data_IF_551488299945
#
_entry.id   IF_551488299945
#
_cell.length_a   1.000
_cell.length_b   1.000
_cell.length_c   1.000
_cell.angle_alpha   90.00
_cell.angle_beta   90.00
_cell.angle_gamma   90.00
#
_symmetry.space_group_name_H-M   'P 1'
#
loop_
_entity.id
_entity.type
_entity.pdbx_description
1 polymer ?
#
# COMPACT_ATOMS: atom_id res chain seq x y z
N UNK A 1 -15.71 32.34 -6.42
CA UNK A 1 -14.61 32.11 -7.70
C UNK A 1 -14.63 30.53 -8.03
N UNK A 2 -14.70 29.99 -9.39
CA UNK A 2 -14.60 28.66 -9.71
C UNK A 2 -13.54 29.07 -10.47
N UNK A 3 -11.84 27.92 -10.09
CA UNK A 3 -11.08 27.99 -11.20
C UNK A 3 -10.90 26.69 -11.50
N UNK A 4 -10.69 26.50 -13.03
CA UNK A 4 -10.17 25.31 -13.60
C UNK A 4 -8.95 25.05 -13.86
N UNK A 5 -8.05 24.31 -13.66
CA UNK A 5 -6.73 23.84 -13.58
C UNK A 5 -6.97 22.93 -14.53
N UNK A 6 -5.72 22.64 -15.63
CA UNK A 6 -5.84 21.38 -16.53
C UNK A 6 -4.25 20.81 -15.72
N UNK A 7 -3.56 19.55 -15.65
CA UNK A 7 -2.50 19.52 -15.31
C UNK A 7 -2.43 18.04 -16.46
N UNK A 8 -0.95 17.88 -16.32
CA UNK A 8 -0.35 16.55 -17.31
C UNK A 8 -0.82 15.39 -16.73
N UNK A 9 -0.56 15.32 -15.79
CA UNK A 9 -1.04 14.27 -14.84
C UNK A 9 -1.28 13.99 -13.39
N UNK A 10 -1.77 13.16 -12.45
CA UNK A 10 -1.99 13.07 -11.43
C UNK A 10 -1.30 13.21 -10.37
N UNK A 11 -0.04 13.33 -10.22
CA UNK A 11 1.09 13.93 -10.00
C UNK A 11 1.24 15.33 -9.85
N UNK A 12 1.14 15.71 -11.12
CA UNK A 12 1.15 17.00 -11.26
C UNK A 12 -0.06 17.54 -10.55
N UNK A 13 -0.79 17.33 -10.55
CA UNK A 13 -2.20 17.87 -10.03
C UNK A 13 -1.84 17.93 -8.52
N UNK A 14 -1.23 16.66 -7.45
CA UNK A 14 -1.06 16.59 -6.16
C UNK A 14 0.08 17.16 -5.92
N UNK A 15 1.00 18.14 -6.33
CA UNK A 15 1.83 18.72 -6.55
C UNK A 15 1.40 20.51 -6.42
N UNK A 16 0.25 20.68 -7.59
CA UNK A 16 -0.48 22.19 -7.83
C UNK A 16 -1.31 22.22 -6.62
N UNK A 17 -2.18 21.54 -6.12
CA UNK A 17 -2.78 21.42 -5.02
C UNK A 17 -1.99 21.58 -3.81
N UNK A 18 -1.34 20.92 -3.36
CA UNK A 18 -0.01 21.08 -2.48
C UNK A 18 0.21 22.43 -2.38
N UNK A 19 0.94 22.88 -3.73
CA UNK A 19 1.59 24.34 -3.69
C UNK A 19 0.56 25.61 -3.11
N UNK A 20 -0.73 25.55 -3.69
CA UNK A 20 -1.79 26.46 -3.75
C UNK A 20 -2.25 26.44 -1.67
N UNK A 21 -2.41 25.37 -1.84
CA UNK A 21 -2.21 25.17 -0.26
C UNK A 21 -1.66 26.00 1.16
N UNK A 22 -0.25 25.69 0.44
CA UNK A 22 1.06 26.68 1.07
C UNK A 22 0.67 28.33 0.50
N UNK A 23 0.40 28.26 -0.41
CA UNK A 23 0.52 29.88 -0.83
C UNK A 23 -0.83 30.18 0.42
N UNK A 24 -1.87 29.47 0.58
CA UNK A 24 -3.14 30.17 0.81
C UNK A 24 -3.19 30.65 2.48
N UNK A 25 -1.92 29.40 3.11
CA UNK A 25 -1.38 29.19 4.33
C UNK A 25 -0.48 30.49 4.88
N UNK A 26 0.25 29.93 3.84
CA UNK A 26 1.16 31.78 3.95
C UNK A 26 0.51 32.95 3.78
N UNK A 27 -0.87 33.00 2.97
CA UNK A 27 -1.24 34.33 3.25
C UNK A 27 -2.41 34.23 4.73
N UNK A 28 -2.09 33.46 5.37
CA UNK A 28 -3.11 33.55 6.85
C UNK A 28 -4.01 32.53 6.75
N UNK A 29 -4.80 31.38 5.77
CA UNK A 29 -5.53 30.59 5.69
C UNK A 29 -5.26 29.88 6.65
N UNK A 30 -6.04 28.80 7.50
CA UNK A 30 -5.50 27.57 8.36
C UNK A 30 -5.81 26.50 7.43
N UNK A 31 -5.17 25.29 7.58
CA UNK A 31 -5.23 24.45 6.77
C UNK A 31 -7.06 23.59 7.17
N UNK A 32 -7.57 23.66 7.80
CA UNK A 32 -8.65 23.12 8.33
C UNK A 32 -9.69 23.81 7.23
N UNK A 33 -9.57 24.98 6.86
CA UNK A 33 -10.09 25.84 5.94
C UNK A 33 -10.49 25.39 4.60
N UNK A 34 -9.64 24.25 4.18
CA UNK A 34 -9.43 23.47 3.03
C UNK A 34 -9.97 22.40 2.81
N UNK A 35 -10.76 21.76 1.93
CA UNK A 35 -11.34 20.32 1.64
C UNK A 35 -10.79 20.10 0.61
N UNK A 36 -10.19 18.91 0.22
CA UNK A 36 -9.65 18.14 -1.04
C UNK A 36 -10.88 17.00 -1.17
N UNK A 37 -11.55 16.76 -2.61
CA UNK A 37 -12.40 16.09 -2.63
C UNK A 37 -12.04 15.30 -4.42
N UNK A 38 -12.22 13.68 -4.21
CA UNK A 38 -11.89 12.77 -5.12
C UNK A 38 -13.03 11.81 -5.11
N UNK A 39 -13.29 11.19 -6.05
CA UNK A 39 -14.06 10.34 -6.75
C UNK A 39 -13.92 9.33 -6.17
N UNK A 40 -12.83 8.45 -6.36
CA UNK A 40 -12.71 7.48 -5.52
C UNK A 40 -11.15 7.07 -4.54
N UNK A 41 -11.32 5.90 -3.35
CA UNK A 41 -10.32 6.29 -2.78
C UNK A 41 -8.74 5.54 -2.80
N UNK A 42 -8.60 4.98 -3.92
CA UNK A 42 -7.14 4.69 -4.62
C UNK A 42 -6.97 6.29 -5.28
N UNK A 43 -7.68 7.28 -5.41
CA UNK A 43 -6.92 8.52 -5.60
C UNK A 43 -6.15 9.72 -4.66
N UNK A 44 -6.78 9.00 -3.50
CA UNK A 44 -6.08 9.78 -2.11
C UNK A 44 -4.46 9.66 -2.17
N UNK A 45 -3.55 8.25 -2.72
CA UNK A 45 -2.52 7.94 -2.55
C UNK A 45 -1.63 9.29 -3.17
N UNK A 46 -1.70 9.42 -4.76
CA UNK A 46 -0.94 11.10 -4.85
C UNK A 46 -1.18 12.21 -4.05
N UNK A 47 -2.12 12.46 -3.35
CA UNK A 47 -2.15 13.73 -2.95
C UNK A 47 -1.98 13.26 -1.31
N UNK A 48 -2.47 12.14 -0.74
CA UNK A 48 -1.34 11.73 0.53
C UNK A 48 0.64 11.92 0.28
N UNK A 49 1.18 11.13 -0.65
CA UNK A 49 2.48 11.55 -0.76
C UNK A 49 2.59 12.84 -1.38
N UNK A 50 1.60 13.83 -2.17
CA UNK A 50 2.40 15.28 -2.40
C UNK A 50 2.45 16.06 -0.87
N UNK A 51 1.14 16.00 0.06
CA UNK A 51 0.99 16.53 1.24
C UNK A 51 2.23 15.83 2.41
N UNK A 52 2.66 14.59 2.56
CA UNK A 52 3.71 14.19 2.98
C UNK A 52 5.10 15.24 2.52
N UNK A 53 5.62 15.21 1.35
CA UNK A 53 6.63 15.68 1.26
C UNK A 53 6.89 16.99 1.51
N UNK A 54 5.44 17.72 1.19
CA UNK A 54 5.65 19.25 1.41
C UNK A 54 4.99 19.55 2.97
N UNK A 55 5.27 18.49 3.90
CA UNK A 55 4.69 18.96 5.36
C UNK A 55 3.24 19.61 5.47
N UNK A 56 2.09 18.58 5.06
CA UNK A 56 1.18 19.44 4.93
C UNK A 56 0.12 18.40 5.67
N UNK A 57 -0.64 18.54 6.72
CA UNK A 57 -0.94 18.02 7.55
C UNK A 57 -1.98 17.47 7.32
N UNK A 58 -2.49 16.67 7.58
CA UNK A 58 -4.13 15.88 6.33
C UNK A 58 -4.98 14.88 7.42
N UNK A 59 -6.01 14.70 7.37
CA UNK A 59 -7.07 13.92 8.00
C UNK A 59 -7.93 13.44 6.69
N UNK A 60 -8.02 11.91 6.53
CA UNK A 60 -9.37 11.19 5.62
C UNK A 60 -10.44 11.05 6.63
N UNK A 61 -11.96 11.58 5.61
CA UNK A 61 -12.89 11.55 6.49
C UNK A 61 -13.31 9.63 5.30
N UNK A 62 -14.15 9.19 5.92
CA UNK A 62 -14.81 8.23 5.49
C UNK A 62 -13.87 7.11 4.55
N UNK A 63 -12.38 7.03 5.24
CA UNK A 63 -11.65 6.12 4.85
C UNK A 63 -10.62 5.74 5.81
N UNK A 64 -9.90 5.05 5.23
CA UNK A 64 -8.46 4.95 5.89
C UNK A 64 -7.16 5.55 4.93
N UNK A 65 -5.86 5.56 4.99
CA UNK A 65 -4.82 6.54 4.44
C UNK A 65 -4.59 5.22 4.15
N UNK A 66 -3.86 5.44 2.37
CA UNK A 66 -3.34 4.57 1.26
C UNK A 66 -2.46 3.43 2.07
N UNK A 67 -1.74 3.46 2.35
CA UNK A 67 -0.81 2.33 3.48
C UNK A 67 -1.15 2.13 4.01
N UNK A 68 -2.36 2.45 4.57
CA UNK A 68 -2.96 1.88 6.28
C UNK A 68 -4.35 0.54 5.75
N UNK A 69 -3.96 0.63 4.29
CA UNK A 69 -5.33 -0.02 3.65
C UNK A 69 -4.73 -1.88 4.02
N UNK A 70 -5.73 -2.95 4.40
CA UNK A 70 -5.68 -4.12 4.05
C UNK A 70 -4.66 -4.76 3.36
N UNK A 71 -5.48 -4.45 1.97
CA UNK A 71 -4.73 -4.84 0.97
C UNK A 71 -3.18 -4.23 0.14
N UNK A 72 -3.13 -3.16 0.78
CA UNK A 72 -1.89 -2.57 0.33
C UNK A 72 -0.80 -2.91 1.63
N UNK A 73 -1.17 -3.24 2.70
CA UNK A 73 -0.29 -3.89 3.57
C UNK A 73 0.15 -5.19 3.33
N UNK A 74 -1.11 -6.14 2.82
CA UNK A 74 -0.69 -7.79 2.34
C UNK A 74 0.35 -7.78 0.85
N UNK A 75 0.73 -6.24 0.06
CA UNK A 75 0.95 -6.41 -0.91
C UNK A 75 2.56 -5.85 -0.41
N UNK A 76 2.70 -4.78 0.62
CA UNK A 76 3.90 -4.45 1.12
C UNK A 76 4.68 -5.56 2.14
N UNK A 77 3.80 -6.50 2.73
CA UNK A 77 4.26 -7.76 3.80
C UNK A 77 4.81 -8.77 2.65
N UNK A 78 4.22 -8.74 1.41
CA UNK A 78 5.14 -9.63 0.27
C UNK A 78 6.38 -9.21 -0.24
N UNK A 79 6.84 -7.75 -0.32
CA UNK A 79 7.87 -7.35 -0.51
C UNK A 79 9.17 -7.12 0.44
N UNK A 80 8.46 -6.99 1.48
CA UNK A 80 8.93 -7.07 2.89
C UNK A 80 9.54 -8.36 2.85
N UNK A 81 8.83 -9.55 2.75
CA UNK A 81 9.59 -11.27 3.18
C UNK A 81 10.52 -11.26 1.90
N UNK A 82 9.85 -10.84 0.72
CA UNK A 82 10.99 -10.77 -0.35
C UNK A 82 12.51 -10.09 -0.27
N UNK A 83 12.22 -8.83 0.42
CA UNK A 83 13.65 -8.54 1.21
C UNK A 83 13.84 -8.77 2.46
N UNK A 84 13.17 -9.38 3.01
CA UNK A 84 13.69 -10.17 4.40
C UNK A 84 12.90 -11.08 4.64
N UNK A 85 13.24 -12.13 4.57
CA UNK A 85 12.63 -13.54 4.55
C UNK A 85 12.69 -13.82 6.21
N UNK A 86 13.27 -13.35 6.98
CA UNK A 86 13.40 -13.72 8.46
C UNK A 86 11.93 -12.47 9.47
N UNK A 87 11.35 -11.77 8.30
CA UNK A 87 10.57 -10.67 9.08
C UNK A 87 9.27 -11.77 9.43
N UNK A 88 9.01 -12.60 9.95
CA UNK A 88 8.05 -13.48 10.45
C UNK A 88 6.72 -12.71 11.06
N UNK A 89 6.63 -11.80 10.95
CA UNK A 89 5.46 -11.26 11.16
C UNK A 89 5.09 -10.79 10.27
N UNK A 90 5.38 -10.25 8.82
CA UNK A 90 5.09 -10.29 7.65
C UNK A 90 4.94 -11.64 7.03
N UNK A 91 5.36 -12.19 7.32
CA UNK A 91 5.77 -13.49 6.83
C UNK A 91 4.00 -14.68 7.03
N UNK A 92 3.52 -13.71 8.41
CA UNK A 92 2.17 -14.33 8.70
C UNK A 92 1.35 -13.96 8.61
N UNK A 93 1.40 -12.78 7.89
CA UNK A 93 0.32 -12.05 7.09
C UNK A 93 -0.20 -12.52 5.90
N UNK A 94 0.91 -12.95 5.07
CA UNK A 94 0.81 -13.64 3.83
C UNK A 94 0.60 -15.08 3.38
N UNK A 95 1.27 -15.71 4.53
CA UNK A 95 1.18 -17.49 4.32
C UNK A 95 -0.19 -17.75 3.31
N UNK A 96 -0.88 -17.43 4.15
CA UNK A 96 -2.33 -17.90 3.89
C UNK A 96 -3.57 -16.61 3.31
N UNK A 97 -2.54 -15.59 2.62
CA UNK A 97 -4.06 -14.42 1.60
C UNK A 97 -2.93 -13.79 0.31
N UNK A 98 -3.40 -15.20 -0.68
CA UNK A 98 -4.64 -15.68 -0.81
C UNK A 98 -4.78 -16.65 0.04
N UNK A 99 -5.67 -17.01 0.14
CA UNK A 99 -6.39 -18.56 1.19
C UNK A 99 -5.56 -19.66 -0.26
N UNK A 100 -4.62 -20.13 1.19
CA UNK A 100 -3.91 -21.71 0.15
C UNK A 100 -4.21 -22.98 0.97
N UNK A 101 -5.19 -22.81 2.08
CA UNK A 101 -5.28 -24.18 3.18
C UNK A 101 -4.51 -24.31 4.21
N UNK A 102 -3.84 -23.13 4.24
CA UNK A 102 -2.65 -22.99 5.81
C UNK A 102 -3.14 -22.75 7.08
N UNK A 103 -3.60 -23.40 7.48
CA UNK A 103 -4.31 -22.88 8.60
C UNK A 103 -3.75 -22.12 9.89
N UNK A 104 -4.42 -21.34 10.69
CA UNK A 104 -3.75 -20.90 12.32
C UNK A 104 -3.50 -21.72 12.64
N UNK A 105 -3.67 -23.00 12.99
CA UNK A 105 -2.74 -24.00 13.74
C UNK A 105 -1.52 -24.67 13.17
N UNK A 106 -1.68 -24.32 11.91
CA UNK A 106 -0.25 -24.69 11.41
C UNK A 106 0.57 -23.88 11.23
N UNK A 107 0.48 -22.20 10.88
CA UNK A 107 1.42 -21.39 11.55
C UNK A 107 2.00 -21.57 13.04
N UNK A 108 0.94 -21.57 13.73
CA UNK A 108 1.08 -21.67 15.50
C UNK A 108 2.18 -22.85 15.63
N UNK A 109 2.54 -23.48 15.42
CA UNK A 109 2.70 -24.89 14.95
C UNK A 109 4.32 -24.41 14.46
N UNK A 110 4.41 -24.10 13.47
CA UNK A 110 5.68 -23.80 12.81
C UNK A 110 6.53 -22.38 13.60
N UNK A 111 5.38 -21.74 13.88
CA UNK A 111 5.97 -20.75 14.89
C UNK A 111 6.54 -20.96 16.02
N UNK A 112 5.94 -21.98 16.61
CA UNK A 112 6.84 -22.93 17.62
C UNK A 112 7.93 -23.68 17.86
N UNK A 113 7.73 -24.36 16.78
CA UNK A 113 9.50 -25.12 15.93
C UNK A 113 10.16 -23.89 15.77
N UNK A 114 9.94 -22.79 14.84
CA UNK A 114 11.17 -22.07 14.92
C UNK A 114 11.74 -21.69 16.55
N UNK A 115 10.58 -20.84 17.23
CA UNK A 115 11.26 -20.47 18.73
C UNK A 115 12.25 -21.73 19.53
N UNK A 116 11.37 -22.61 19.70
CA UNK A 116 12.53 -23.89 20.04
C UNK A 116 13.66 -24.09 19.29
N UNK A 117 14.08 -24.04 17.87
CA UNK A 117 15.04 -24.44 16.98
C UNK A 117 16.32 -23.00 16.89
N UNK A 118 15.43 -21.88 17.55
CA UNK A 118 16.11 -20.28 17.12
C UNK A 118 16.18 -20.30 15.84
N UNK A 119 15.60 -20.67 14.65
CA UNK A 119 15.29 -20.42 13.19
C UNK A 119 14.30 -19.51 13.11
N UNK A 120 14.33 -19.05 11.71
CA UNK A 120 13.03 -18.08 11.56
C UNK A 120 11.91 -18.91 11.00
N UNK A 121 10.64 -18.31 10.88
CA UNK A 121 9.61 -18.75 10.60
C UNK A 121 9.73 -19.70 9.13
N UNK A 122 10.34 -18.55 7.97
CA UNK A 122 10.84 -18.99 6.33
C UNK A 122 11.41 -20.36 6.70
N UNK A 123 12.33 -20.46 7.63
CA UNK A 123 13.30 -21.68 7.51
C UNK A 123 12.67 -22.87 7.93
N UNK A 124 11.61 -22.85 8.57
CA UNK A 124 10.81 -24.19 9.46
C UNK A 124 10.00 -24.51 8.37
N UNK A 125 8.93 -23.20 7.71
CA UNK A 125 8.31 -23.60 6.82
C UNK A 125 8.63 -24.34 5.65
N UNK A 126 10.18 -24.13 4.77
CA UNK A 126 10.60 -24.25 3.63
C UNK A 126 11.28 -25.97 4.21
N UNK A 127 11.68 -25.90 5.01
CA UNK A 127 11.73 -27.62 5.49
C UNK A 127 10.75 -28.14 6.28
N UNK A 128 9.99 -27.69 5.82
CA UNK A 128 8.28 -28.39 6.40
C UNK A 128 8.65 -29.82 6.83
N UNK A 129 9.01 -30.11 5.67
CA UNK A 129 8.79 -32.25 6.19
C UNK A 129 9.90 -32.84 6.69
N UNK A 130 10.89 -31.89 7.14
CA UNK A 130 11.46 -32.36 8.23
C UNK A 130 10.98 -32.66 9.68
N UNK A 131 10.05 -31.59 9.56
CA UNK A 131 9.06 -31.78 11.23
C UNK A 131 7.98 -32.62 11.05
N UNK A 132 7.76 -33.68 11.94
CA UNK A 132 6.81 -34.61 11.94
C UNK A 132 5.17 -33.62 12.18
N UNK A 133 5.16 -32.80 13.27
CA UNK A 133 4.31 -31.99 13.54
C UNK A 133 3.35 -31.12 12.17
N UNK A 134 4.15 -30.82 11.36
CA UNK A 134 4.16 -30.33 9.83
C UNK A 134 3.72 -30.95 8.44
N UNK A 135 3.77 -32.64 8.85
CA UNK A 135 3.81 -33.58 7.81
C UNK A 135 2.44 -33.42 7.10
N UNK A 136 1.79 -33.51 7.65
CA UNK A 136 0.19 -32.97 7.06
C UNK A 136 0.10 -31.79 6.05
N UNK A 137 0.44 -30.82 6.35
CA UNK A 137 0.28 -29.62 6.19
C UNK A 137 1.93 -28.94 5.30
N UNK A 138 2.81 -29.89 4.80
CA UNK A 138 4.33 -29.81 4.20
C UNK A 138 4.10 -29.97 2.69
N UNK A 139 2.88 -30.38 2.21
CA UNK A 139 2.61 -30.15 0.51
C UNK A 139 2.10 -28.40 0.76
N UNK A 140 0.97 -28.07 1.25
CA UNK A 140 0.71 -26.61 1.07
C UNK A 140 1.45 -25.35 1.14
N UNK A 141 2.56 -25.90 2.35
CA UNK A 141 4.14 -25.08 2.89
C UNK A 141 4.48 -24.99 1.69
N UNK A 142 5.34 -26.01 0.95
CA UNK A 142 5.94 -26.18 -0.32
C UNK A 142 5.61 -25.56 -1.41
N UNK A 143 4.49 -24.98 -2.09
CA UNK A 143 3.54 -24.73 -2.50
C UNK A 143 3.82 -22.83 -2.64
N UNK A 144 3.67 -22.29 -1.14
CA UNK A 144 3.68 -20.91 -0.87
C UNK A 144 5.60 -20.57 -0.54
N UNK A 145 6.62 -21.65 -0.65
CA UNK A 145 7.79 -21.74 -0.39
C UNK A 145 8.42 -21.46 -1.56
N UNK A 146 7.55 -22.35 -2.72
CA UNK A 146 8.43 -22.67 -3.92
C UNK A 146 7.85 -21.32 -4.81
N UNK A 147 6.29 -20.75 -4.84
CA UNK A 147 6.08 -19.30 -5.19
C UNK A 147 7.40 -17.82 -4.26
N UNK A 148 7.20 -18.32 -3.37
CA UNK A 148 8.13 -17.28 -2.71
C UNK A 148 10.07 -17.36 -3.61
N UNK A 149 10.33 -18.33 -4.09
CA UNK A 149 11.61 -18.85 -4.42
C UNK A 149 11.36 -18.20 -5.56
N UNK A 150 10.32 -18.26 -6.41
CA UNK A 150 9.75 -18.04 -8.10
C UNK A 150 10.17 -16.41 -8.18
N UNK A 151 9.39 -15.74 -6.78
CA UNK A 151 9.42 -14.53 -7.04
C UNK A 151 10.73 -13.46 -6.53
N UNK A 152 11.67 -14.51 -6.01
CA UNK A 152 13.12 -14.09 -5.21
C UNK A 152 14.01 -13.90 -6.61
N UNK A 153 13.62 -14.93 -7.32
CA UNK A 153 14.42 -15.17 -8.67
C UNK A 153 13.87 -13.85 -9.54
N UNK A 154 12.93 -13.76 -10.04
CA UNK A 154 12.19 -12.91 -11.01
C UNK A 154 12.90 -11.22 -10.38
N UNK A 155 13.12 -11.08 -9.22
CA UNK A 155 13.02 -9.63 -8.37
C UNK A 155 14.69 -9.19 -8.73
N UNK A 156 15.11 -10.26 -8.74
CA UNK A 156 16.81 -9.81 -9.61
C UNK A 156 16.45 -9.67 -10.91
N UNK A 157 16.04 -10.30 -11.54
CA UNK A 157 15.93 -9.91 -13.70
C UNK A 157 14.92 -8.85 -13.81
N UNK A 158 14.08 -8.14 -13.22
CA UNK A 158 13.05 -7.44 -13.42
C UNK A 158 13.14 -6.01 -12.52
N UNK A 159 12.84 -4.75 -13.37
CA UNK A 159 12.66 -3.55 -12.93
C UNK A 159 11.62 -3.83 -12.01
N UNK A 160 11.56 -3.21 -10.75
CA UNK A 160 10.55 -3.32 -9.58
C UNK A 160 9.55 -2.94 -9.55
N UNK A 161 8.92 -2.33 -10.55
CA UNK A 161 7.68 -1.94 -11.75
C UNK A 161 7.31 -3.00 -12.37
N UNK A 162 7.97 -4.07 -13.03
CA UNK A 162 7.29 -5.34 -13.82
C UNK A 162 7.34 -6.23 -13.32
N UNK A 163 8.41 -6.08 -12.20
CA UNK A 163 7.91 -7.17 -10.84
C UNK A 163 6.75 -7.30 -10.04
N UNK A 164 6.25 -5.74 -9.60
CA UNK A 164 5.67 -6.17 -8.82
C UNK A 164 3.84 -6.03 -9.62
N UNK A 165 3.92 -6.28 -10.78
CA UNK A 165 2.94 -6.22 -11.75
C UNK A 165 2.91 -8.10 -11.90
N UNK A 166 3.93 -8.88 -11.99
CA UNK A 166 4.45 -10.53 -11.59
C UNK A 166 3.90 -10.83 -10.37
N UNK A 167 3.85 -9.75 -9.24
CA UNK A 167 3.76 -10.62 -8.21
C UNK A 167 2.27 -10.29 -7.67
N UNK A 168 1.65 -9.35 -8.32
CA UNK A 168 0.19 -9.31 -8.15
C UNK A 168 -0.45 -10.81 -8.64
N UNK A 169 0.13 -10.82 -9.89
CA UNK A 169 -0.79 -12.10 -10.69
C UNK A 169 -0.19 -13.86 -9.77
N UNK A 170 0.99 -13.56 -10.09
CA UNK A 170 1.59 -14.70 -8.92
C UNK A 170 0.93 -15.25 -7.82
N UNK A 171 1.21 -14.33 -7.00
CA UNK A 171 0.45 -14.55 -5.85
C UNK A 171 -1.47 -15.31 -6.22
N UNK A 172 -1.83 -14.18 -6.79
CA UNK A 172 -3.07 -14.49 -7.15
C UNK A 172 -4.14 -13.76 -6.34
N UNK A 173 -3.30 -12.61 -5.85
CA UNK A 173 -4.11 -11.88 -5.27
C UNK A 173 -5.34 -11.34 -5.65
N UNK A 174 -4.58 -10.90 -6.80
CA UNK A 174 -6.06 -9.81 -8.24
C UNK A 174 -7.08 -10.91 -8.39
N UNK A 175 -6.66 -12.34 -8.60
CA UNK A 175 -7.63 -12.93 -9.03
C UNK A 175 -8.88 -13.50 -7.88
N UNK A 176 -8.32 -13.47 -6.95
CA UNK A 176 -9.08 -13.71 -5.40
C UNK A 176 -9.91 -12.31 -5.10
N UNK A 177 -9.68 -11.50 -5.48
CA UNK A 177 -10.55 -10.10 -5.62
C UNK A 177 -11.47 -10.10 -6.55
N UNK A 178 -10.83 -10.24 -8.00
CA UNK A 178 -12.18 -10.54 -9.09
C UNK A 178 -13.01 -11.83 -8.90
N UNK A 179 -12.23 -12.55 -8.43
CA UNK A 179 -13.81 -13.99 -8.40
C UNK A 179 -14.81 -13.33 -7.61
N UNK A 180 -14.29 -12.68 -5.81
CA UNK A 180 -15.62 -11.98 -5.46
C UNK A 180 -16.57 -10.74 -6.31
N UNK A 181 -15.73 -10.31 -6.68
CA UNK A 181 -16.28 -9.06 -7.44
C UNK A 181 -17.38 -8.08 -7.38
N UNK A 182 -17.55 -7.89 -5.38
CA UNK A 182 -18.07 -7.19 -4.71
C UNK A 182 -17.62 -5.74 -5.37
N UNK A 183 -18.25 -4.53 -4.75
CA UNK A 183 -18.12 -2.99 -5.09
C UNK A 183 -16.36 -3.00 -3.71
N UNK A 184 -16.44 -3.38 -2.81
CA UNK A 184 -15.16 -3.49 -2.05
C UNK A 184 -14.07 -3.90 -2.95
N UNK A 185 -14.43 -5.45 -2.77
CA UNK A 185 -12.93 -6.28 -3.86
C UNK A 185 -12.83 -5.45 -4.95
N UNK A 186 -13.77 -4.47 -5.43
CA UNK A 186 -13.09 -3.91 -7.24
C UNK A 186 -11.98 -2.50 -6.28
N UNK A 187 -12.77 -2.12 -5.66
CA UNK A 187 -11.66 -0.67 -5.03
C UNK A 187 -10.52 -1.22 -4.01
N UNK A 188 -10.57 -2.41 -3.41
CA UNK A 188 -9.46 -3.11 -3.44
C UNK A 188 -8.33 -3.13 -3.86
N UNK A 189 -8.77 -3.89 -5.28
CA UNK A 189 -8.08 -4.28 -6.51
C UNK A 189 -7.31 -2.88 -6.92
N UNK A 190 -8.12 -2.23 -7.11
CA UNK A 190 -7.87 -0.40 -7.19
C UNK A 190 -6.78 -0.26 -6.04
N UNK A 191 -7.14 -0.50 -5.46
CA UNK A 191 -5.68 -0.08 -4.45
C UNK A 191 -4.17 -1.05 -4.61
N UNK A 192 -4.66 -2.00 -4.68
CA UNK A 192 -3.36 -3.00 -5.08
C UNK A 192 -2.57 -2.40 -6.50
N UNK A 193 -3.60 -2.24 -7.47
CA UNK A 193 -2.84 -1.68 -8.78
C UNK A 193 -2.53 -0.15 -8.57
N UNK A 194 -3.07 0.71 -7.71
CA UNK A 194 -2.12 2.00 -7.17
C UNK A 194 -1.01 2.08 -6.55
N UNK A 195 -0.52 1.16 -6.07
CA UNK A 195 0.65 1.11 -5.28
C UNK A 195 1.97 0.57 -6.19
N UNK A 196 1.45 0.36 -7.44
CA UNK A 196 2.54 0.60 -9.08
C UNK A 196 2.43 2.17 -8.59
N UNK A 197 2.13 3.05 -9.25
CA UNK A 197 1.98 4.61 -8.74
C UNK A 197 2.98 5.31 -7.86
N UNK A 198 3.12 4.19 -6.53
CA UNK A 198 4.15 4.37 -5.36
C UNK A 198 5.55 4.13 -6.09
N UNK A 199 5.47 3.10 -6.95
CA UNK A 199 6.71 2.54 -6.93
C UNK A 199 7.23 3.08 -8.19
N UNK A 200 6.56 3.83 -9.38
CA UNK A 200 6.87 4.66 -10.25
C UNK A 200 7.42 5.67 -10.01
N UNK A 201 6.51 6.21 -9.24
CA UNK A 201 7.13 7.62 -8.25
C UNK A 201 8.46 7.28 -7.19
N UNK A 202 8.76 6.29 -6.89
CA UNK A 202 9.75 6.19 -6.01
C UNK A 202 10.86 6.20 -7.22
N UNK A 203 11.09 5.31 -8.34
CA UNK A 203 11.86 4.59 -9.57
C UNK A 203 12.15 5.82 -10.24
N UNK A 204 11.06 6.94 -10.42
CA UNK A 204 11.92 8.48 -10.43
C UNK A 204 12.55 9.10 -10.05
N UNK A 205 12.45 9.04 -8.72
CA UNK A 205 13.51 9.77 -7.80
C UNK A 205 14.37 8.86 -6.96
N UNK A 206 14.68 7.95 -7.13
CA UNK A 206 15.44 6.82 -6.30
C UNK A 206 17.19 7.05 -6.92
N UNK A 207 17.68 8.09 -7.78
CA UNK A 207 18.71 7.87 -8.61
C UNK A 207 19.31 7.34 -9.27
N UNK A 208 20.49 6.96 -9.13
CA UNK A 208 21.06 5.62 -9.92
C UNK A 208 20.74 4.32 -10.05
N UNK A 209 20.19 4.04 -8.50
CA UNK A 209 20.19 2.21 -8.19
C UNK A 209 19.04 2.30 -7.24
N UNK A 210 17.92 2.50 -8.00
CA UNK A 210 17.00 2.29 -7.24
C UNK A 210 16.80 0.73 -6.58
N UNK A 211 16.27 0.31 -5.95
CA UNK A 211 15.93 -1.03 -4.86
C UNK A 211 14.92 -1.06 -4.10
N UNK A 212 14.49 -2.40 -4.09
CA UNK A 212 13.35 -2.66 -3.40
C UNK A 212 13.51 -2.60 -1.89
N UNK A 213 14.48 -2.69 -1.18
CA UNK A 213 14.76 -2.02 -0.04
C UNK A 213 15.12 -0.58 0.35
N UNK A 214 15.30 0.41 -0.41
CA UNK A 214 15.34 1.43 -0.74
C UNK A 214 13.44 1.80 -0.85
N UNK A 215 12.59 1.47 -1.60
CA UNK A 215 10.98 1.29 -1.96
C UNK A 215 10.61 1.36 -0.53
N UNK A 216 11.24 0.50 0.51
CA UNK A 216 10.59 0.02 1.61
C UNK A 216 10.61 1.07 2.88
N UNK A 217 12.15 1.32 2.38
CA UNK A 217 12.33 2.26 3.76
C UNK A 217 11.68 3.97 3.42
N UNK A 218 11.19 4.17 2.24
CA UNK A 218 10.60 5.72 1.58
C UNK A 218 9.37 5.07 2.07
N UNK A 219 8.81 3.79 2.23
CA UNK A 219 6.86 3.60 2.38
C UNK A 219 7.12 3.64 4.40
N UNK A 220 8.16 3.17 4.63
CA UNK A 220 8.50 3.24 6.25
C UNK A 220 8.11 4.97 6.92
N UNK A 221 9.19 5.81 6.10
CA UNK A 221 8.77 7.26 6.36
C UNK A 221 7.40 7.82 6.05
N UNK A 222 6.85 7.14 4.81
CA UNK A 222 5.24 7.72 5.10
C UNK A 222 4.06 7.47 6.54
N UNK A 223 4.76 6.08 6.80
CA UNK A 223 3.69 5.76 8.00
C UNK A 223 4.13 5.97 9.56
N UNK A 224 5.87 6.59 9.65
CA UNK A 224 6.07 6.82 11.07
C UNK A 224 5.64 7.96 11.31
N UNK A 225 5.87 9.11 10.13
CA UNK A 225 4.71 10.90 10.47
C UNK A 225 3.73 10.88 11.02
N UNK A 226 3.27 9.86 11.35
CA UNK A 226 1.12 10.16 11.70
C UNK A 226 1.05 10.06 12.57
N UNK A 227 1.77 10.33 14.08
CA UNK A 227 0.98 10.40 15.35
C UNK A 227 0.40 12.19 15.38
N UNK A 228 -0.93 12.02 15.04
CA UNK A 228 -1.36 13.14 14.39
C UNK A 228 -2.78 13.35 15.86
N UNK A 229 -2.59 14.69 16.40
CA UNK A 229 -3.42 14.98 17.47
C UNK A 229 -4.61 15.44 16.41
N UNK A 230 -6.13 14.70 17.33
CA UNK A 230 -7.22 14.88 16.57
C UNK A 230 -7.56 16.27 16.06
N UNK A 231 -7.12 17.13 17.47
CA UNK A 231 -7.23 18.55 17.34
C UNK A 231 -6.57 19.84 15.99
N UNK A 232 -5.41 18.54 15.93
CA UNK A 232 -4.42 19.46 14.76
C UNK A 232 -5.04 20.48 13.80
N UNK A 233 -4.83 21.22 13.46
CA UNK A 233 -4.91 22.05 12.02
C UNK A 233 -4.30 21.17 10.77
N UNK A 234 -5.30 20.83 10.38
CA UNK A 234 -5.23 19.83 9.28
C UNK A 234 -6.27 19.83 7.71
N UNK A 235 -5.64 19.98 6.32
CA UNK A 235 -6.66 19.37 5.62
C UNK A 235 -7.60 18.26 5.81
N UNK A 236 -8.58 18.73 5.22
CA UNK A 236 -9.57 17.45 5.27
C UNK A 236 -9.55 17.26 3.67
N UNK A 237 -9.04 15.68 3.57
CA UNK A 237 -9.52 14.81 2.54
C UNK A 237 -10.51 13.84 2.56
N UNK A 238 -11.45 13.53 1.24
CA UNK A 238 -12.44 12.55 1.49
C UNK A 238 -13.21 12.57 -0.02
N UNK A 239 -13.79 11.37 -0.08
CA UNK A 239 -14.67 11.68 -1.35
C UNK A 239 -15.88 12.31 -1.64
N UNK A 240 -16.34 12.76 -3.05
CA UNK A 240 -17.20 13.35 -2.94
C UNK A 240 -18.66 12.86 -2.45
N UNK A 241 -19.05 11.93 -2.02
CA UNK A 241 -19.92 11.10 -1.32
C UNK A 241 -19.64 11.24 0.09
N UNK A 242 -19.03 11.20 0.59
CA UNK A 242 -18.72 11.88 2.18
C UNK A 242 -18.92 13.08 2.52
N UNK A 243 -18.49 14.13 1.48
CA UNK A 243 -18.27 14.94 1.11
C UNK A 243 -20.24 16.14 1.53
N UNK A 244 -20.95 15.17 1.26
CA UNK A 244 -22.88 15.77 1.65
C UNK A 244 -22.98 16.26 3.19
N UNK A 245 -23.29 17.92 2.56
CA UNK A 245 -23.74 18.10 4.20
C UNK A 245 -22.60 19.02 4.54
N UNK A 246 -21.12 19.08 4.08
CA UNK A 246 -20.16 19.68 4.75
C UNK A 246 -19.95 21.13 3.47
N UNK A 247 -19.65 21.67 4.68
CA UNK A 247 -18.98 23.12 4.20
C UNK A 247 -17.35 24.04 4.43
N UNK A 248 -16.64 23.95 3.60
CA UNK A 248 -15.69 24.25 3.73
C UNK A 248 -15.34 25.68 2.87
N UNK A 249 -14.27 26.47 3.17
CA UNK A 249 -14.00 28.14 2.27
C UNK A 249 -13.34 27.63 1.16
N UNK A 250 -12.29 26.95 1.19
CA UNK A 250 -11.95 26.78 0.11
C UNK A 250 -12.03 24.74 -0.41
N UNK A 251 -12.29 24.56 -1.40
CA UNK A 251 -12.61 23.31 -2.10
C UNK A 251 -11.50 23.13 -3.32
N UNK A 252 -10.55 21.80 -2.90
CA UNK A 252 -10.66 21.11 -4.17
C UNK A 252 -10.94 20.12 -4.87
N UNK A 253 -11.29 20.02 -6.10
CA UNK A 253 -11.92 18.81 -6.91
C UNK A 253 -10.89 17.94 -7.69
N UNK A 254 -10.85 16.83 -7.07
CA UNK A 254 -9.17 16.63 -7.74
C UNK A 254 -9.64 15.23 -8.60
N UNK A 255 -8.77 14.89 -9.78
CA UNK A 255 -8.99 13.79 -10.18
C UNK A 255 -10.65 13.51 -11.06
N UNK A 256 -10.68 14.65 -11.63
CA UNK A 256 -12.50 14.20 -12.41
C UNK A 256 -12.05 13.58 -14.02
N UNK A 257 -11.05 13.59 -14.45
CA UNK A 257 -10.31 12.76 -15.42
C UNK A 257 -9.80 11.58 -15.54
N UNK A 258 -10.08 10.16 -14.72
CA UNK A 258 -9.78 9.04 -14.84
C UNK A 258 -9.13 9.29 -16.43
N UNK A 259 -7.17 8.82 -16.97
CA UNK A 259 -7.67 8.44 -18.24
C UNK A 259 -8.43 7.22 -18.69
N UNK A 260 -8.46 7.01 -19.63
CA UNK A 260 -9.36 6.21 -20.95
C UNK A 260 -8.80 4.91 -20.79
N UNK A 261 -9.43 4.16 -19.86
CA UNK A 261 -8.87 2.57 -19.96
C UNK A 261 -8.40 1.97 -21.23
#
# INVERSE_FOLDING_TARGET
VVTVKTTFNESDEANYVAGDILMGVNRGRNFRDTAVLYRMNAQSNQLEQAFKRNGIPYRIIGGTRFFDRAEVKDMIAYLAVLNNPEDDLRLTRIINNPPRGIGARTVETAQAIARRDGSSLYAVIDNARMYPELERAAAKLAVFTNLMGELSAMLTQLPLDQFYEELILRTGYAAMLETKNTVEDRTRLENVRELLTSINGYLENAGEEPSLAGFLDEIALYTDLDNHDPDQDCVVMMTMHSAKGLEFPVVFVCLLYTSPS
#
